data_IF_764024069251
#
_entry.id   IF_764024069251
#
_cell.length_a   1.000
_cell.length_b   1.000
_cell.length_c   1.000
_cell.angle_alpha   90.00
_cell.angle_beta   90.00
_cell.angle_gamma   90.00
#
_symmetry.space_group_name_H-M   'P 1'
#
loop_
_entity.id
_entity.type
_entity.pdbx_description
1 polymer ?
#
# COMPACT_ATOMS: atom_id res chain seq x y z
N UNK A 1 -36.08 -27.74 0.62
CA UNK A 1 -34.54 -27.08 1.04
C UNK A 1 -33.64 -27.24 0.96
N UNK A 2 -33.41 -27.12 -0.55
CA UNK A 2 -32.36 -26.69 -1.69
C UNK A 2 -31.06 -26.24 -1.31
N UNK A 3 -29.77 -26.92 -1.03
CA UNK A 3 -29.20 -26.13 -0.53
C UNK A 3 -28.09 -25.72 -1.99
N UNK A 4 -28.28 -24.01 -2.17
CA UNK A 4 -27.27 -23.72 -3.15
C UNK A 4 -25.82 -23.86 -2.85
N UNK A 5 -25.10 -25.05 -3.23
CA UNK A 5 -23.72 -24.41 -3.03
C UNK A 5 -22.98 -23.37 -4.21
N UNK A 6 -23.04 -22.28 -3.66
CA UNK A 6 -21.79 -21.35 -3.88
C UNK A 6 -20.71 -21.93 -4.00
N UNK A 7 -19.83 -22.54 -5.39
CA UNK A 7 -18.46 -23.25 -6.40
C UNK A 7 -18.06 -22.10 -6.60
N UNK A 8 -16.88 -21.18 -5.37
CA UNK A 8 -16.01 -20.56 -5.71
C UNK A 8 -15.14 -20.68 -6.55
N UNK A 9 -14.51 -19.89 -8.16
CA UNK A 9 -13.71 -20.09 -8.51
C UNK A 9 -12.69 -20.53 -8.32
N UNK A 10 -11.98 -22.04 -9.23
CA UNK A 10 -10.74 -21.97 -8.60
C UNK A 10 -9.42 -21.67 -8.17
N UNK A 11 -9.29 -19.97 -8.62
CA UNK A 11 -8.21 -18.67 -9.22
C UNK A 11 -7.82 -18.13 -7.64
N UNK A 12 -8.59 -18.41 -6.75
CA UNK A 12 -7.82 -17.55 -5.76
C UNK A 12 -7.11 -18.71 -4.54
N UNK A 13 -5.90 -19.31 -4.98
CA UNK A 13 -4.40 -19.22 -4.53
C UNK A 13 -4.03 -17.75 -4.12
N UNK A 14 -4.10 -17.35 -2.96
CA UNK A 14 -3.13 -16.61 -2.67
C UNK A 14 -1.83 -16.87 -2.85
N UNK A 15 -1.04 -16.10 -3.58
CA UNK A 15 0.61 -15.76 -3.61
C UNK A 15 0.63 -15.67 -1.96
N UNK A 16 1.48 -16.81 -1.27
CA UNK A 16 2.25 -16.36 0.06
C UNK A 16 2.91 -15.13 0.11
N UNK A 17 2.54 -13.83 0.58
CA UNK A 17 3.35 -13.20 1.27
C UNK A 17 4.44 -13.67 1.99
N UNK A 18 6.01 -13.65 1.79
CA UNK A 18 6.87 -14.58 2.80
C UNK A 18 6.61 -13.54 4.00
N UNK A 19 6.80 -14.71 4.84
CA UNK A 19 7.15 -13.59 6.53
C UNK A 19 8.31 -12.90 6.65
N UNK A 20 7.69 -11.55 6.63
CA UNK A 20 8.64 -10.54 6.87
C UNK A 20 9.41 -10.69 8.01
N UNK A 21 10.54 -11.04 8.22
CA UNK A 21 11.41 -11.19 9.57
C UNK A 21 11.89 -9.23 9.23
N UNK A 22 11.17 -8.97 10.11
CA UNK A 22 12.46 -7.83 11.11
C UNK A 22 13.25 -6.85 9.99
N UNK A 23 13.80 -5.99 10.80
CA UNK A 23 13.59 -4.39 9.85
C UNK A 23 14.50 -4.37 8.71
N UNK A 24 14.12 -4.12 7.30
CA UNK A 24 15.26 -3.51 6.21
C UNK A 24 16.78 -3.82 5.98
N UNK A 25 17.26 -4.57 6.59
CA UNK A 25 18.41 -5.53 5.51
C UNK A 25 18.02 -5.72 4.02
N UNK A 26 19.18 -5.77 3.26
CA UNK A 26 19.22 -5.59 1.94
C UNK A 26 19.07 -6.85 1.35
N UNK A 27 18.54 -8.47 2.15
CA UNK A 27 17.90 -9.23 1.82
C UNK A 27 16.11 -9.28 1.99
N UNK A 28 15.62 -8.41 2.11
CA UNK A 28 14.23 -8.44 1.97
C UNK A 28 13.52 -7.76 0.10
N UNK A 29 14.84 -7.10 -0.31
CA UNK A 29 15.10 -6.82 -2.00
C UNK A 29 14.59 -8.08 -2.94
N UNK A 30 15.83 -9.23 -1.92
CA UNK A 30 15.57 -10.12 -3.05
C UNK A 30 14.59 -11.45 -2.91
N UNK A 31 13.73 -11.15 -1.55
CA UNK A 31 12.60 -11.88 -1.18
C UNK A 31 11.40 -11.71 -2.16
N UNK A 32 11.27 -9.95 -2.15
CA UNK A 32 10.17 -9.76 -3.14
C UNK A 32 11.12 -9.66 -4.37
N UNK A 33 12.01 -9.92 -4.76
CA UNK A 33 12.81 -10.05 -6.02
C UNK A 33 12.12 -11.75 -6.72
N UNK A 34 12.15 -12.53 -5.51
CA UNK A 34 11.60 -13.87 -5.71
C UNK A 34 10.13 -13.89 -5.85
N UNK A 35 9.56 -13.40 -5.10
CA UNK A 35 7.32 -13.22 -5.27
C UNK A 35 7.47 -12.68 -7.28
N UNK A 36 8.06 -11.78 -7.65
CA UNK A 36 8.02 -11.70 -9.14
C UNK A 36 8.53 -12.86 -9.83
N UNK A 37 10.05 -13.36 -9.56
CA UNK A 37 9.88 -14.57 -10.02
C UNK A 37 9.41 -15.95 -10.21
N UNK A 38 8.71 -16.16 -8.60
CA UNK A 38 7.58 -17.49 -8.75
C UNK A 38 6.55 -17.33 -9.53
N UNK A 39 5.94 -16.06 -9.92
CA UNK A 39 4.85 -15.37 -10.87
C UNK A 39 5.01 -16.54 -12.40
N UNK A 40 6.49 -16.43 -12.91
CA UNK A 40 6.72 -16.93 -14.35
C UNK A 40 6.38 -18.53 -14.73
N UNK A 41 5.64 -19.14 -14.05
CA UNK A 41 5.09 -20.48 -14.59
C UNK A 41 3.68 -20.58 -14.26
N UNK A 42 3.52 -20.44 -15.94
CA UNK A 42 1.83 -20.39 -16.82
C UNK A 42 1.19 -21.58 -15.86
N UNK A 43 0.26 -20.67 -15.85
CA UNK A 43 -1.15 -21.04 -15.84
C UNK A 43 -2.36 -20.68 -14.64
N UNK A 44 -1.63 -19.45 -13.81
CA UNK A 44 -2.53 -18.97 -12.76
C UNK A 44 -2.60 -17.40 -13.61
N UNK A 45 -2.30 -17.06 -14.96
CA UNK A 45 -1.70 -15.38 -15.00
C UNK A 45 -3.08 -15.16 -15.39
N UNK A 46 -4.22 -15.65 -15.88
CA UNK A 46 -4.71 -14.87 -16.80
C UNK A 46 -6.45 -13.75 -15.46
N UNK A 47 -6.01 -14.96 -14.52
CA UNK A 47 -6.85 -14.36 -13.18
C UNK A 47 -7.01 -13.04 -12.51
N UNK A 48 -5.61 -12.46 -12.30
CA UNK A 48 -5.47 -11.64 -11.34
C UNK A 48 -5.43 -10.42 -11.92
N UNK A 49 -5.28 -9.30 -12.65
CA UNK A 49 -5.53 -8.28 -13.53
C UNK A 49 -6.33 -7.49 -12.48
N UNK A 50 -6.06 -6.66 -11.81
CA UNK A 50 -7.47 -5.85 -11.11
C UNK A 50 -7.75 -6.58 -9.96
N UNK A 51 -7.46 -7.35 -9.29
CA UNK A 51 -7.81 -8.08 -8.07
C UNK A 51 -6.57 -7.91 -7.14
N UNK A 52 -7.18 -7.34 -5.66
CA UNK A 52 -6.64 -7.29 -4.76
C UNK A 52 -6.59 -7.85 -4.15
N UNK A 53 -5.34 -8.20 -3.56
CA UNK A 53 -5.00 -9.16 -2.84
C UNK A 53 -4.54 -8.34 -1.64
N UNK A 54 -4.39 -8.91 -0.42
CA UNK A 54 -4.23 -8.42 1.47
C UNK A 54 -3.96 -9.21 1.97
N UNK A 55 -2.88 -9.19 2.96
CA UNK A 55 -2.81 -9.85 3.93
C UNK A 55 -2.03 -8.89 5.29
N UNK A 56 -2.99 -9.38 6.06
CA UNK A 56 -2.53 -9.06 7.53
C UNK A 56 -1.69 -9.69 8.99
N UNK A 57 -0.65 -9.52 9.13
CA UNK A 57 0.05 -10.01 10.32
C UNK A 57 -0.44 -8.91 11.60
N UNK A 58 -0.74 -9.74 12.99
CA UNK A 58 -0.99 -9.62 14.12
C UNK A 58 0.24 -9.32 14.67
N UNK A 59 1.11 -8.18 15.41
CA UNK A 59 2.63 -8.19 15.82
C UNK A 59 2.14 -7.98 17.59
N UNK A 60 2.83 -8.44 18.34
CA UNK A 60 2.78 -7.74 20.09
C UNK A 60 2.86 -6.69 20.12
N UNK A 61 2.57 -6.07 20.89
CA UNK A 61 1.94 -4.61 21.47
C UNK A 61 0.89 -4.06 20.55
N UNK A 62 0.22 -4.40 20.22
CA UNK A 62 -0.97 -3.96 19.23
C UNK A 62 -0.51 -3.68 18.03
N UNK A 63 0.68 -4.11 17.66
CA UNK A 63 1.21 -3.39 16.05
C UNK A 63 0.66 -4.10 14.84
N UNK A 64 -0.01 -3.58 13.73
CA UNK A 64 -0.18 -4.19 13.21
C UNK A 64 0.91 -4.14 11.59
N UNK A 65 1.20 -5.25 10.80
CA UNK A 65 1.68 -5.03 9.61
C UNK A 65 0.73 -5.27 8.45
N UNK A 66 0.56 -4.71 7.10
CA UNK A 66 -0.33 -4.87 6.22
C UNK A 66 0.19 -4.75 5.28
N UNK A 67 -0.02 -5.96 4.05
CA UNK A 67 0.47 -5.57 2.75
C UNK A 67 -0.71 -5.91 1.54
N UNK A 68 -0.64 -4.79 0.63
CA UNK A 68 -1.54 -4.80 -0.19
C UNK A 68 -1.16 -4.74 -1.80
N UNK A 69 -1.33 -5.72 -2.57
CA UNK A 69 -0.88 -5.17 -3.95
C UNK A 69 -1.73 -5.75 -4.82
N UNK A 70 -2.04 -4.98 -6.10
CA UNK A 70 -2.71 -4.94 -7.19
C UNK A 70 -1.84 -4.86 -8.71
N UNK A 71 -2.44 -5.51 -9.15
CA UNK A 71 -1.40 -6.39 -10.78
C UNK A 71 -2.27 -5.17 -11.89
N UNK A 72 -1.99 -4.92 -13.32
CA UNK A 72 -2.52 -3.93 -13.82
C UNK A 72 -1.64 -3.65 -14.99
N UNK A 73 -2.11 -3.56 -16.25
CA UNK A 73 -1.17 -3.48 -17.41
C UNK A 73 -1.46 -1.90 -17.43
N UNK A 74 -0.11 -1.33 -16.90
CA UNK A 74 0.09 0.31 -17.17
C UNK A 74 1.96 0.52 -17.11
N UNK A 75 2.23 1.38 -18.14
CA UNK A 75 3.77 1.38 -17.48
C UNK A 75 3.99 2.27 -16.09
N UNK A 76 5.07 1.31 -15.45
CA UNK A 76 5.80 1.62 -14.41
C UNK A 76 5.83 2.98 -14.14
N UNK A 77 6.20 4.16 -15.07
CA UNK A 77 6.61 5.48 -14.84
C UNK A 77 5.57 6.20 -14.47
N UNK A 78 4.24 6.24 -15.42
CA UNK A 78 2.99 6.64 -14.66
C UNK A 78 2.69 6.25 -12.91
N UNK A 79 3.03 5.01 -12.49
CA UNK A 79 2.99 5.15 -10.95
C UNK A 79 3.56 5.55 -9.91
N UNK A 80 5.23 5.46 -10.25
CA UNK A 80 6.06 6.51 -10.15
C UNK A 80 5.65 8.19 -10.01
N UNK A 81 5.51 8.53 -11.15
CA UNK A 81 4.84 10.01 -11.26
C UNK A 81 3.93 10.08 -10.01
N UNK A 82 2.88 9.41 -9.79
CA UNK A 82 1.16 9.68 -9.34
C UNK A 82 1.84 9.48 -7.75
N UNK A 83 2.89 8.21 -7.47
CA UNK A 83 3.43 8.21 -5.97
C UNK A 83 3.53 9.64 -5.43
N UNK A 84 4.97 10.26 -6.12
CA UNK A 84 5.66 11.33 -5.71
C UNK A 84 5.35 12.20 -6.52
N UNK A 85 4.29 12.64 -6.78
CA UNK A 85 3.47 14.33 -6.53
C UNK A 85 2.91 14.19 -5.01
N UNK A 86 3.78 14.31 -4.08
CA UNK A 86 2.89 14.68 -2.84
C UNK A 86 2.12 15.57 -2.59
N UNK A 87 2.17 17.28 -3.00
CA UNK A 87 1.25 18.08 -3.14
C UNK A 87 -0.45 17.84 -3.47
N UNK A 88 0.02 16.92 -4.11
CA UNK A 88 -1.69 16.47 -4.92
C UNK A 88 -2.04 15.36 -4.24
N UNK A 89 -1.88 14.26 -3.75
CA UNK A 89 -1.79 13.34 -3.59
C UNK A 89 -3.41 13.35 -2.32
N UNK A 90 -3.61 14.65 -1.67
CA UNK A 90 -4.54 14.84 -1.55
C UNK A 90 -6.27 15.04 -2.01
N UNK A 91 -5.93 15.57 -4.01
CA UNK A 91 -6.85 15.62 -4.23
C UNK A 91 -7.63 14.11 -4.67
N UNK A 92 -6.76 12.66 -4.78
CA UNK A 92 -7.04 11.80 -5.22
C UNK A 92 -6.96 10.02 -4.02
N UNK A 93 -6.30 10.36 -2.94
CA UNK A 93 -6.23 9.64 -2.34
C UNK A 93 -7.59 9.50 -1.35
N UNK A 94 -8.12 8.94 -1.17
CA UNK A 94 -9.63 8.68 0.17
C UNK A 94 -9.19 9.02 1.10
N UNK A 95 -9.84 9.96 2.09
CA UNK A 95 -9.71 10.14 3.73
C UNK A 95 -8.04 10.99 3.80
N UNK A 96 -7.65 11.11 2.87
CA UNK A 96 -6.82 12.18 2.98
C UNK A 96 -6.94 13.87 2.57
N UNK A 97 -6.98 14.18 3.73
CA UNK A 97 -7.41 15.80 3.44
C UNK A 97 -6.22 16.62 3.18
N UNK A 98 -5.32 16.38 3.70
CA UNK A 98 -4.16 17.20 4.03
C UNK A 98 -2.59 16.20 3.51
N UNK A 99 -1.62 16.62 2.58
CA UNK A 99 -0.65 16.36 1.53
C UNK A 99 0.30 17.24 1.16
N UNK A 100 1.05 17.76 2.19
CA UNK A 100 1.88 19.11 2.12
C UNK A 100 3.38 18.27 2.47
N UNK A 101 4.10 19.15 1.14
CA UNK A 101 5.60 19.10 0.96
C UNK A 101 6.53 19.91 2.17
N UNK A 102 6.88 19.23 3.01
CA UNK A 102 7.55 20.41 3.83
C UNK A 102 9.10 20.68 3.86
N UNK A 103 9.90 20.20 3.33
CA UNK A 103 11.32 19.93 2.68
C UNK A 103 11.55 18.79 1.98
N UNK A 104 12.54 19.01 1.40
CA UNK A 104 13.51 17.76 0.45
C UNK A 104 14.56 18.04 0.02
N UNK A 105 15.55 17.16 0.30
CA UNK A 105 16.87 16.95 0.66
C UNK A 105 17.49 15.88 -0.58
N UNK A 106 18.06 16.38 -1.53
CA UNK A 106 18.19 14.68 -2.61
C UNK A 106 17.17 13.76 -2.96
N UNK A 107 17.35 12.70 -2.20
CA UNK A 107 16.17 11.47 -2.55
C UNK A 107 15.52 11.77 -1.16
N UNK A 108 15.35 12.50 0.24
CA UNK A 108 14.73 12.27 0.94
C UNK A 108 13.81 13.87 1.15
N UNK A 109 12.48 13.14 1.44
CA UNK A 109 11.42 13.74 1.59
C UNK A 109 10.79 13.86 2.63
N UNK A 110 10.32 15.35 3.33
CA UNK A 110 9.48 15.22 4.56
C UNK A 110 8.30 16.17 4.14
N UNK A 111 7.04 15.20 4.15
CA UNK A 111 5.95 15.59 4.28
C UNK A 111 4.68 15.19 5.58
N UNK A 112 4.23 16.24 5.35
CA UNK A 112 2.83 16.48 6.51
C UNK A 112 1.54 15.95 5.95
N UNK A 113 1.25 14.69 6.24
CA UNK A 113 0.04 14.26 5.93
C UNK A 113 -1.12 13.87 7.07
N UNK A 114 -2.37 14.40 6.73
CA UNK A 114 -3.68 14.46 7.36
C UNK A 114 -4.78 13.40 7.13
N UNK A 115 -5.24 12.63 7.64
CA UNK A 115 -6.16 11.50 7.28
C UNK A 115 -7.20 11.98 7.98
N UNK A 116 -8.04 12.07 7.61
CA UNK A 116 -10.19 11.65 8.33
C UNK A 116 -10.76 10.37 8.06
N UNK A 117 -11.33 10.04 9.44
CA UNK A 117 -12.13 9.00 9.22
C UNK A 117 -13.37 9.41 9.92
N UNK A 118 -14.47 8.54 9.30
CA UNK A 118 -16.26 9.17 10.09
C UNK A 118 -16.29 7.71 10.70
N UNK A 119 -16.56 7.63 12.01
CA UNK A 119 -16.68 6.01 12.06
C UNK A 119 -17.99 5.95 13.32
N UNK A 120 -19.05 6.05 12.87
CA UNK A 120 -20.45 5.60 14.32
C UNK A 120 -20.95 7.69 14.22
N UNK A 121 -20.33 7.99 13.11
CA UNK A 121 -20.99 9.33 13.35
C UNK A 121 -19.90 10.35 14.15
N UNK A 122 -18.82 10.15 14.14
CA UNK A 122 -17.66 10.64 14.97
C UNK A 122 -17.03 10.72 13.81
N UNK A 123 -16.43 11.62 13.51
CA UNK A 123 -14.76 12.21 12.64
C UNK A 123 -13.97 12.27 13.21
N UNK A 124 -12.57 11.66 13.38
CA UNK A 124 -11.68 10.87 13.98
C UNK A 124 -10.66 11.74 12.40
N UNK A 125 -9.54 12.45 13.37
CA UNK A 125 -8.58 12.67 12.03
C UNK A 125 -7.18 12.24 12.54
N UNK A 126 -6.34 11.98 11.92
CA UNK A 126 -4.89 11.41 12.33
C UNK A 126 -3.84 12.41 11.79
N UNK A 127 -2.85 13.24 12.07
CA UNK A 127 -1.68 13.84 11.16
C UNK A 127 -0.32 12.72 11.53
N UNK A 128 -0.18 12.85 10.79
CA UNK A 128 1.73 12.23 10.24
C UNK A 128 2.51 13.21 10.03
N UNK A 129 3.62 13.02 10.09
CA UNK A 129 4.58 14.14 9.77
C UNK A 129 5.53 12.69 9.06
N UNK A 130 6.20 12.23 7.97
CA UNK A 130 6.81 11.38 7.45
C UNK A 130 8.14 11.93 6.96
N UNK A 131 9.03 11.10 6.90
CA UNK A 131 10.27 10.53 5.85
C UNK A 131 10.01 10.06 5.19
N UNK A 132 10.08 10.39 3.77
CA UNK A 132 10.33 9.25 2.84
C UNK A 132 11.58 9.35 2.00
N UNK A 133 12.14 8.20 1.53
CA UNK A 133 13.29 8.02 1.33
C UNK A 133 12.57 7.23 -0.54
N UNK A 134 13.44 8.04 -1.50
CA UNK A 134 13.15 7.87 -2.93
C UNK A 134 14.20 6.67 -3.60
N UNK A 135 13.50 5.71 -3.83
CA UNK A 135 14.68 4.76 -4.93
C UNK A 135 14.50 4.89 -5.94
N UNK A 136 14.83 5.49 -6.71
CA UNK A 136 14.25 5.30 -7.57
C UNK A 136 14.74 4.29 -9.10
N UNK A 137 15.58 3.98 -8.70
CA UNK A 137 16.51 2.74 -9.43
C UNK A 137 15.65 0.95 -9.07
N UNK A 138 15.05 1.23 -7.57
CA UNK A 138 14.76 -0.10 -7.24
C UNK A 138 13.11 0.21 -7.20
N UNK A 139 12.32 1.52 -7.91
CA UNK A 139 11.13 1.63 -8.08
C UNK A 139 10.23 1.54 -6.58
N UNK A 140 10.67 2.41 -5.66
CA UNK A 140 10.60 1.87 -4.12
C UNK A 140 10.86 2.95 -3.20
N UNK A 141 9.79 3.50 -3.09
CA UNK A 141 9.85 4.84 -1.90
C UNK A 141 9.25 4.17 -0.47
N UNK A 142 9.85 4.22 0.14
CA UNK A 142 9.72 3.82 2.00
C UNK A 142 9.56 4.97 2.55
N UNK A 143 8.83 4.83 3.97
CA UNK A 143 8.38 6.13 4.54
C UNK A 143 8.62 5.63 6.17
N UNK A 144 9.00 6.63 7.07
CA UNK A 144 8.95 6.55 8.53
C UNK A 144 8.22 7.97 9.10
N UNK A 145 7.71 7.28 9.81
CA UNK A 145 7.14 8.64 10.95
C UNK A 145 7.72 9.36 11.71
N UNK A 146 8.13 10.45 11.88
CA UNK A 146 9.59 11.04 12.44
C UNK A 146 7.95 11.62 13.78
N UNK A 147 7.11 12.49 13.57
CA UNK A 147 6.15 12.43 14.72
C UNK A 147 4.51 12.52 14.03
N UNK A 148 3.43 12.25 15.04
CA UNK A 148 2.44 11.81 14.67
C UNK A 148 1.75 11.45 16.03
N UNK A 149 0.24 11.01 15.46
CA UNK A 149 -0.22 10.35 16.30
C UNK A 149 -0.88 8.79 16.26
N UNK A 150 0.33 8.04 15.94
CA UNK A 150 0.60 6.60 15.78
C UNK A 150 2.27 6.91 16.87
N UNK A 151 2.00 5.69 17.76
CA UNK A 151 3.37 4.95 18.25
C UNK A 151 4.26 4.57 16.97
N UNK A 152 3.90 3.81 15.44
CA UNK A 152 4.84 3.57 14.93
C UNK A 152 3.77 3.96 13.57
N UNK A 153 4.56 4.25 12.42
CA UNK A 153 3.80 4.40 11.03
C UNK A 153 4.86 4.22 10.10
N UNK A 154 5.03 3.47 9.57
CA UNK A 154 6.18 3.05 8.41
C UNK A 154 5.72 2.10 7.83
N UNK A 155 6.42 2.10 6.39
CA UNK A 155 6.06 1.19 5.12
C UNK A 155 6.91 1.55 4.15
N UNK A 156 6.35 1.14 3.08
CA UNK A 156 6.85 1.26 1.81
C UNK A 156 5.83 1.14 0.55
N UNK A 157 5.88 1.80 -0.61
CA UNK A 157 5.48 1.64 -1.87
C UNK A 157 6.60 1.03 -2.93
N UNK A 158 5.86 -0.39 -3.61
CA UNK A 158 6.93 -0.56 -4.07
C UNK A 158 6.44 -1.25 -5.76
N UNK A 159 6.88 -0.70 -7.35
CA UNK A 159 6.38 -0.79 -8.27
C UNK A 159 6.93 -2.00 -8.47
N UNK A 160 6.66 -3.17 -9.17
CA UNK A 160 7.07 -4.07 -10.06
C UNK A 160 6.72 -4.09 -11.57
N UNK A 161 7.66 -4.70 -12.08
CA UNK A 161 6.97 -5.07 -13.73
C UNK A 161 7.97 -6.10 -13.79
N UNK A 162 7.28 -6.84 -14.90
CA UNK A 162 7.53 -7.98 -15.52
C UNK A 162 6.65 -8.64 -16.60
N UNK A 163 6.98 -9.60 -17.64
CA UNK A 163 5.83 -9.75 -18.66
C UNK A 163 4.55 -9.93 -18.65
N UNK A 164 3.77 -10.35 -17.43
CA UNK A 164 2.76 -10.08 -17.11
C UNK A 164 1.75 -8.79 -16.48
N UNK A 165 2.20 -7.63 -16.51
CA UNK A 165 2.08 -6.31 -16.45
C UNK A 165 3.10 -5.74 -15.15
N UNK A 166 2.06 -4.74 -14.47
CA UNK A 166 2.70 -3.75 -13.18
C UNK A 166 2.31 -4.12 -12.16
N UNK A 167 3.00 -4.54 -11.19
CA UNK A 167 2.32 -4.74 -9.73
C UNK A 167 2.90 -3.49 -9.07
N UNK A 168 1.88 -2.85 -8.45
CA UNK A 168 1.96 -1.92 -6.96
C UNK A 168 1.57 -2.81 -6.17
N UNK A 169 2.82 -2.63 -4.88
CA UNK A 169 2.39 -3.20 -3.52
C UNK A 169 2.38 -2.19 -2.59
N UNK A 170 1.69 -2.08 -1.87
CA UNK A 170 1.96 -0.90 -0.31
C UNK A 170 1.91 -2.03 0.54
N UNK A 171 2.73 -1.59 1.58
CA UNK A 171 3.26 -2.39 2.66
C UNK A 171 3.29 -1.58 3.58
N UNK A 172 2.75 -1.36 5.20
CA UNK A 172 2.02 -0.85 6.29
C UNK A 172 2.93 -1.64 7.14
N UNK A 173 3.67 -0.98 8.46
CA UNK A 173 3.56 -1.47 10.16
C UNK A 173 2.96 0.14 10.65
N UNK A 174 1.91 -0.45 11.67
CA UNK A 174 1.15 0.77 12.06
C UNK A 174 0.66 0.18 13.80
N UNK A 175 1.30 1.13 14.82
CA UNK A 175 0.89 0.91 15.99
C UNK A 175 0.28 2.14 16.44
N UNK A 176 -1.27 2.03 16.70
CA UNK A 176 -1.71 2.91 17.61
C UNK A 176 -1.12 3.61 18.97
N UNK A 177 -1.62 4.30 19.44
CA UNK A 177 -1.72 5.06 20.78
C UNK A 177 -2.43 4.60 21.63
N UNK A 178 -1.97 4.39 22.97
CA UNK A 178 -3.40 4.25 24.03
C UNK A 178 -4.78 4.82 24.20
N UNK A 179 -4.97 3.87 24.22
CA UNK A 179 -7.14 3.94 24.14
C UNK A 179 -7.06 4.03 22.73
N UNK A 180 -6.62 3.91 21.36
CA UNK A 180 -7.22 3.42 20.19
C UNK A 180 -7.87 1.75 20.11
N UNK A 181 -9.29 1.73 19.49
CA UNK A 181 -9.40 1.03 19.45
C UNK A 181 -8.81 -0.47 18.18
N UNK A 182 -7.99 -1.19 18.68
CA UNK A 182 -7.39 -1.84 17.65
C UNK A 182 -8.31 -2.62 16.66
N UNK A 183 -9.05 -3.08 16.95
CA UNK A 183 -10.59 -3.67 16.27
C UNK A 183 -10.56 -2.96 15.05
N UNK A 184 -11.32 -1.75 15.46
CA UNK A 184 -11.12 -0.56 14.36
C UNK A 184 -10.37 0.12 13.40
N UNK A 185 -9.18 -0.07 14.15
CA UNK A 185 -8.00 0.06 12.92
C UNK A 185 -7.56 -1.16 12.35
N UNK A 186 -8.37 -2.24 13.03
CA UNK A 186 -7.85 -3.41 11.67
C UNK A 186 -8.48 -3.16 10.66
N UNK A 187 -10.07 -3.08 10.54
CA UNK A 187 -11.19 -3.21 9.81
C UNK A 187 -10.77 -2.41 8.78
N UNK A 188 -10.32 -0.51 9.41
CA UNK A 188 -10.22 1.02 8.26
C UNK A 188 -9.20 0.54 7.98
N UNK A 189 -7.58 -0.32 7.89
CA UNK A 189 -7.27 -0.10 7.65
C UNK A 189 -6.97 -0.73 6.14
N UNK A 190 -7.82 -2.05 6.21
CA UNK A 190 -7.76 -3.23 5.32
C UNK A 190 -8.64 -2.16 4.20
N UNK A 191 -9.72 -1.66 4.77
CA UNK A 191 -10.54 -0.75 3.57
C UNK A 191 -9.97 0.35 3.18
N UNK A 192 -9.00 0.71 3.75
CA UNK A 192 -8.38 2.13 3.21
C UNK A 192 -7.20 1.92 2.60
N UNK A 193 -6.35 0.58 2.91
CA UNK A 193 -5.15 0.12 2.07
C UNK A 193 -5.61 0.21 0.38
N UNK A 194 -6.75 -0.81 0.25
CA UNK A 194 -7.28 -1.08 -0.66
C UNK A 194 -7.92 0.00 -1.60
N UNK A 195 -8.54 1.02 -1.40
CA UNK A 195 -8.97 1.89 -1.54
C UNK A 195 -7.72 2.92 -2.61
N UNK A 196 -6.46 2.98 -1.61
CA UNK A 196 -5.85 4.22 -1.97
C UNK A 196 -5.11 3.32 -2.95
N UNK A 197 -5.04 1.76 -2.96
CA UNK A 197 -4.25 1.50 -4.69
C UNK A 197 -5.01 1.64 -5.60
N UNK A 198 -6.43 1.71 -5.46
CA UNK A 198 -7.39 1.95 -6.57
C UNK A 198 -7.56 3.55 -6.82
N UNK A 199 -6.87 4.12 -5.89
CA UNK A 199 -6.95 5.17 -6.06
C UNK A 199 -5.52 6.03 -7.35
N UNK A 200 -4.42 5.53 -6.65
CA UNK A 200 -3.29 5.62 -6.99
C UNK A 200 -3.10 5.20 -8.88
N UNK A 201 -4.00 3.60 -8.73
CA UNK A 201 -4.22 2.97 -10.37
C UNK A 201 -5.25 4.12 -11.22
N UNK A 202 -6.13 4.67 -10.98
CA UNK A 202 -7.22 5.44 -11.76
C UNK A 202 -6.52 6.98 -11.71
N UNK A 203 -5.73 7.64 -10.98
CA UNK A 203 -5.22 8.40 -11.15
C UNK A 203 -4.07 8.10 -12.31
N UNK A 204 -3.34 7.06 -12.14
CA UNK A 204 -2.21 6.77 -13.30
C UNK A 204 -2.94 6.90 -14.51
N UNK A 205 -3.20 5.94 -14.78
CA UNK A 205 -4.45 5.76 -15.71
C UNK A 205 -5.28 7.25 -16.27
N UNK A 206 -5.67 7.97 -15.62
CA UNK A 206 -6.10 9.19 -16.17
C UNK A 206 -5.11 10.34 -16.50
N UNK A 207 -3.78 9.97 -15.74
CA UNK A 207 -2.64 10.68 -16.73
C UNK A 207 -2.34 10.35 -17.77
N UNK A 208 -2.06 8.84 -17.78
CA UNK A 208 -1.58 8.15 -19.25
C UNK A 208 -2.77 8.44 -20.12
N UNK A 209 -3.75 8.41 -20.39
CA UNK A 209 -4.58 8.59 -21.28
C UNK A 209 -4.93 10.22 -21.82
N UNK A 210 -4.34 11.14 -20.86
CA UNK A 210 -4.30 12.61 -21.04
C UNK A 210 -3.16 13.03 -21.84
N UNK A 211 -2.01 12.04 -22.17
CA UNK A 211 -0.88 12.08 -23.45
C UNK A 211 -0.92 11.51 -24.71
#
# INVERSE_FOLDING_TARGET
MTSVDVQLPRCQRLIPLPLLESPLSGRQSAALAALFDSASRGEAEQCALDTIQQEMERLPQGTRRLAVQLRMELDPAWLWAVLTDYANLSRFIPNLEISRLLWRRANVVGLEQVGAQSFMGMRFKARVELELTEHPQEQRLSFTMNKGDFRRFEGAWQIGHDASGTTLLYELTVQGCVGMPIALIEQRLREDLAANLRAVQQEALRRAAAC
#
